data_IF_547702422658
#
_entry.id   IF_547702422658
#
_cell.length_a   1.000
_cell.length_b   1.000
_cell.length_c   1.000
_cell.angle_alpha   90.00
_cell.angle_beta   90.00
_cell.angle_gamma   90.00
#
_symmetry.space_group_name_H-M   'P 1'
#
loop_
_entity.id
_entity.type
_entity.pdbx_description
1 polymer ?
#
# COMPACT_ATOMS: atom_id res chain seq x y z
N UNK A 1 -33.28 -6.05 0.72
CA UNK A 1 -32.29 -4.90 1.67
C UNK A 1 -30.95 -5.96 2.12
N UNK A 2 -30.87 -7.29 1.83
CA UNK A 2 -29.41 -8.10 1.98
C UNK A 2 -28.77 -7.75 0.83
N UNK A 3 -29.46 -7.49 -0.24
CA UNK A 3 -28.16 -7.30 -1.05
C UNK A 3 -27.56 -5.92 -1.51
N UNK A 4 -28.40 -5.00 -0.57
CA UNK A 4 -28.25 -3.60 -0.74
C UNK A 4 -26.62 -3.73 0.79
N UNK A 5 -27.17 -4.36 1.59
CA UNK A 5 -26.03 -4.20 2.49
C UNK A 5 -24.86 -4.86 2.11
N UNK A 6 -24.80 -6.24 1.75
CA UNK A 6 -23.70 -6.37 0.86
C UNK A 6 -23.00 -5.60 0.03
N UNK A 7 -23.54 -4.93 -1.40
CA UNK A 7 -23.25 -4.22 -1.96
C UNK A 7 -21.93 -2.85 -0.93
N UNK A 8 -22.93 -2.56 -0.70
CA UNK A 8 -22.67 -1.21 0.58
C UNK A 8 -21.39 -2.05 1.29
N UNK A 9 -21.10 -2.64 1.33
CA UNK A 9 -20.22 -3.25 2.72
C UNK A 9 -18.97 -3.69 1.89
N UNK A 10 -18.88 -3.71 0.47
CA UNK A 10 -18.24 -4.40 -0.28
C UNK A 10 -17.62 -2.87 -1.04
N UNK A 11 -18.15 -2.12 -1.38
CA UNK A 11 -18.12 -0.77 -1.31
C UNK A 11 -17.19 -0.61 -0.60
N UNK A 12 -17.57 -0.18 0.84
CA UNK A 12 -16.61 0.53 1.97
C UNK A 12 -15.10 -0.37 1.99
N UNK A 13 -15.23 -1.63 2.22
CA UNK A 13 -13.81 -2.38 1.78
C UNK A 13 -12.93 -1.63 0.94
N UNK A 14 -13.27 -1.80 -0.50
CA UNK A 14 -12.72 -1.20 -1.65
C UNK A 14 -11.92 0.41 -1.22
N UNK A 15 -13.09 0.90 -0.72
CA UNK A 15 -12.95 2.35 -0.34
C UNK A 15 -11.71 2.55 0.52
N UNK A 16 -12.23 1.62 1.55
CA UNK A 16 -10.74 1.87 2.67
C UNK A 16 -9.54 1.61 2.45
N UNK A 17 -9.31 0.45 1.93
CA UNK A 17 -8.37 -0.57 1.35
C UNK A 17 -7.63 0.09 -0.28
N UNK A 18 -8.30 0.76 -0.37
CA UNK A 18 -7.94 1.57 -2.04
C UNK A 18 -7.46 2.82 -1.57
N UNK A 19 -8.44 3.26 -0.53
CA UNK A 19 -8.48 4.98 0.08
C UNK A 19 -7.18 4.93 1.18
N UNK A 20 -6.73 3.79 1.25
CA UNK A 20 -5.59 3.93 2.17
C UNK A 20 -4.34 4.11 0.89
N UNK A 21 -4.51 3.55 0.29
CA UNK A 21 -3.00 3.61 -0.67
C UNK A 21 -3.27 5.13 -1.44
N UNK A 22 -4.41 5.50 -1.56
CA UNK A 22 -4.65 7.41 -2.62
C UNK A 22 -3.86 8.21 -1.18
N UNK A 23 -4.52 8.10 -0.48
CA UNK A 23 -3.97 8.76 0.87
C UNK A 23 -1.84 8.70 0.97
N UNK A 24 -1.77 6.95 0.78
CA UNK A 24 -0.19 7.16 1.35
C UNK A 24 0.58 8.02 0.03
N UNK A 25 -0.01 7.47 -1.23
CA UNK A 25 0.57 8.52 -2.55
C UNK A 25 0.57 9.75 -2.18
N UNK A 26 -0.55 10.44 -1.90
CA UNK A 26 -0.42 11.60 -1.80
C UNK A 26 0.52 12.03 -0.49
N UNK A 27 0.45 11.56 0.70
CA UNK A 27 1.38 12.16 1.58
C UNK A 27 2.75 11.89 0.98
N UNK A 28 2.69 10.76 0.09
CA UNK A 28 4.13 10.78 -0.13
C UNK A 28 4.85 11.56 -0.64
N UNK A 29 3.94 12.34 -1.81
CA UNK A 29 4.42 13.62 -2.64
C UNK A 29 4.15 14.63 -1.76
N UNK A 30 4.35 14.81 -0.96
CA UNK A 30 4.71 15.85 -0.06
C UNK A 30 6.05 15.75 1.24
N UNK A 31 5.93 14.17 0.83
CA UNK A 31 7.71 13.85 1.41
C UNK A 31 8.66 13.22 1.41
N UNK A 32 8.34 13.96 -0.56
CA UNK A 32 9.19 13.02 -1.39
C UNK A 32 10.69 13.17 -1.59
N UNK A 33 10.71 14.53 -0.91
CA UNK A 33 12.67 14.61 -0.52
C UNK A 33 13.25 14.01 0.48
N UNK A 34 12.37 13.64 1.40
CA UNK A 34 12.87 12.99 2.47
C UNK A 34 12.87 11.30 2.37
N UNK A 35 11.69 10.68 1.57
CA UNK A 35 11.78 9.81 0.94
C UNK A 35 13.02 9.28 -0.08
N UNK A 36 13.28 10.10 -0.78
CA UNK A 36 14.73 9.76 -1.88
C UNK A 36 15.83 9.69 -1.24
N UNK A 37 16.10 10.49 0.08
CA UNK A 37 17.02 10.63 0.77
C UNK A 37 17.22 8.79 1.34
N UNK A 38 16.06 8.75 1.47
CA UNK A 38 16.04 7.14 3.30
C UNK A 38 16.18 6.25 1.68
N UNK A 39 15.39 6.47 0.34
CA UNK A 39 15.85 5.22 0.18
C UNK A 39 17.10 4.73 -0.51
N UNK A 40 17.53 6.06 -1.42
CA UNK A 40 18.95 6.54 -1.65
C UNK A 40 20.28 5.63 -0.76
N UNK A 41 20.32 6.15 0.74
CA UNK A 41 20.40 5.57 2.03
C UNK A 41 20.40 3.53 1.72
N UNK A 42 19.09 3.48 1.59
CA UNK A 42 18.85 2.07 1.35
C UNK A 42 19.69 1.16 -0.06
N UNK A 43 20.34 1.84 -0.72
CA UNK A 43 21.25 1.44 -1.73
C UNK A 43 20.26 1.35 -3.32
N UNK A 44 19.30 1.97 -3.05
CA UNK A 44 17.99 2.05 -4.24
C UNK A 44 18.61 3.09 -5.40
N UNK A 45 18.73 2.23 -6.53
CA UNK A 45 19.19 2.79 -7.65
C UNK A 45 18.24 3.76 -8.39
N UNK A 46 18.62 4.79 -8.54
CA UNK A 46 17.87 6.23 -9.40
C UNK A 46 16.58 5.94 -8.06
N UNK A 47 16.78 6.12 -6.93
CA UNK A 47 15.93 6.28 -5.73
C UNK A 47 14.48 7.37 -5.89
N UNK A 48 14.82 8.67 -6.30
CA UNK A 48 13.83 9.13 -6.93
C UNK A 48 12.40 8.75 -8.08
N UNK A 49 13.11 8.32 -8.96
CA UNK A 49 12.29 7.87 -9.92
C UNK A 49 11.98 6.48 -9.34
N UNK A 50 11.85 5.65 -8.78
CA UNK A 50 11.73 4.56 -8.22
C UNK A 50 10.79 5.38 -7.02
N UNK A 51 10.70 5.97 -6.43
CA UNK A 51 10.24 6.75 -5.46
C UNK A 51 8.37 7.27 -6.24
N UNK A 52 8.65 8.12 -7.33
CA UNK A 52 7.49 8.80 -8.04
C UNK A 52 6.61 7.18 -8.87
N UNK A 53 7.33 6.45 -9.66
CA UNK A 53 7.51 5.22 -9.67
C UNK A 53 6.08 4.81 -8.96
N UNK A 54 6.67 4.17 -7.64
CA UNK A 54 6.03 3.51 -6.45
C UNK A 54 4.75 4.65 -5.58
N UNK A 55 4.62 6.53 -5.73
CA UNK A 55 3.64 7.02 -5.45
C UNK A 55 2.66 6.98 -6.76
N UNK A 56 2.64 6.72 -7.85
CA UNK A 56 2.29 6.44 -9.46
C UNK A 56 1.08 5.26 -8.98
N UNK A 57 1.72 4.04 -8.85
CA UNK A 57 1.55 2.81 -8.58
C UNK A 57 0.41 3.34 -7.36
N UNK A 58 0.71 3.96 -5.84
CA UNK A 58 0.33 3.59 -5.03
C UNK A 58 -1.67 4.15 -5.04
N UNK A 59 -1.28 5.44 -5.82
CA UNK A 59 -2.69 6.27 -6.52
C UNK A 59 -2.90 5.88 -7.52
N UNK A 60 -2.79 5.42 -8.62
CA UNK A 60 -3.08 4.79 -9.48
C UNK A 60 -3.91 3.07 -9.38
N UNK A 61 -3.58 2.72 -8.72
CA UNK A 61 -4.24 0.99 -8.25
C UNK A 61 -5.18 1.12 -7.26
N UNK A 62 -4.60 2.40 -6.53
CA UNK A 62 -5.90 2.84 -5.03
C UNK A 62 -7.36 3.04 -5.64
N UNK A 63 -6.98 3.98 -6.51
CA UNK A 63 -8.32 4.83 -7.47
C UNK A 63 -9.00 2.98 -8.02
N UNK A 64 -7.98 2.47 -8.70
CA UNK A 64 -8.83 1.75 -9.63
C UNK A 64 -9.51 0.37 -8.21
N UNK A 65 -9.18 0.05 -7.09
CA UNK A 65 -9.84 -0.22 -6.37
C UNK A 65 -11.05 0.27 -6.07
N UNK A 66 -10.75 1.41 -5.21
CA UNK A 66 -12.26 2.28 -5.18
C UNK A 66 -13.36 2.82 -6.06
N UNK A 67 -12.63 2.63 -7.65
CA UNK A 67 -13.75 2.25 -8.48
C UNK A 67 -14.47 1.28 -8.75
N UNK A 68 -13.82 0.04 -8.43
CA UNK A 68 -14.15 -1.53 -8.51
C UNK A 68 -13.73 -1.62 -10.28
N UNK A 69 -12.75 -0.94 -10.70
CA UNK A 69 -12.19 -1.55 -12.08
C UNK A 69 -10.81 -2.32 -12.25
N UNK A 70 -10.79 -3.67 -12.81
CA UNK A 70 -9.33 -4.25 -12.90
C UNK A 70 -9.51 -4.19 -11.29
N UNK A 71 -10.22 -5.47 -10.64
CA UNK A 71 -9.77 -5.57 -8.71
C UNK A 71 -8.66 -6.21 -8.66
N UNK A 72 -8.45 -7.45 -9.80
CA UNK A 72 -7.52 -8.60 -9.31
C UNK A 72 -6.24 -7.77 -9.46
N UNK A 73 -5.80 -7.24 -11.10
CA UNK A 73 -4.91 -6.28 -11.41
C UNK A 73 -4.27 -5.27 -10.73
N UNK A 74 -5.33 -4.56 -10.55
CA UNK A 74 -5.32 -3.71 -9.21
C UNK A 74 -4.88 -4.05 -8.02
N UNK A 75 -5.15 -5.16 -6.88
CA UNK A 75 -4.71 -5.37 -5.90
C UNK A 75 -3.62 -6.40 -5.94
N UNK A 76 -3.31 -6.88 -7.37
CA UNK A 76 -1.83 -7.34 -7.25
C UNK A 76 -0.87 -6.26 -7.14
N UNK A 77 -0.97 -5.55 -8.02
CA UNK A 77 0.15 -4.85 -8.14
C UNK A 77 0.25 -3.69 -6.63
N UNK A 78 -1.08 -3.42 -5.87
CA UNK A 78 -1.00 -3.13 -4.63
C UNK A 78 0.29 -4.03 -3.62
N UNK A 79 -0.09 -5.32 -4.03
CA UNK A 79 0.68 -6.55 -2.91
C UNK A 79 2.01 -6.86 -3.27
N UNK A 80 1.99 -6.43 -4.67
CA UNK A 80 3.79 -6.55 -4.97
C UNK A 80 4.14 -5.49 -4.57
N UNK A 81 3.86 -3.97 -4.44
CA UNK A 81 3.87 -2.50 -3.77
C UNK A 81 4.33 -3.06 -2.14
N UNK A 82 3.38 -3.61 -1.41
CA UNK A 82 3.91 -4.05 -0.04
C UNK A 82 5.21 -4.47 -0.15
N UNK A 83 5.30 -6.03 -0.78
CA UNK A 83 6.67 -6.86 -0.76
C UNK A 83 7.43 -5.96 -0.84
N UNK A 84 7.81 -5.44 -1.86
CA UNK A 84 9.12 -4.39 -1.92
C UNK A 84 9.19 -2.96 -0.82
N UNK A 85 8.05 -2.59 -0.29
CA UNK A 85 8.12 -1.39 0.36
C UNK A 85 8.34 -1.65 1.98
N UNK A 86 7.34 -2.88 2.07
CA UNK A 86 7.67 -3.33 3.59
C UNK A 86 8.81 -3.36 4.15
N UNK A 87 9.87 -4.34 3.41
CA UNK A 87 10.81 -4.95 4.10
C UNK A 87 12.31 -3.02 3.80
N UNK A 88 11.46 -1.87 3.18
CA UNK A 88 12.55 -0.65 2.38
C UNK A 88 12.58 -0.23 3.93
N UNK A 89 10.70 0.01 4.55
CA UNK A 89 10.51 0.81 5.36
C UNK A 89 10.23 0.28 6.79
N UNK A 90 10.14 -0.92 6.88
CA UNK A 90 9.74 -1.38 8.40
C UNK A 90 10.75 -2.84 8.59
N UNK A 91 12.09 -2.43 8.10
CA UNK A 91 12.79 -3.35 9.04
C UNK A 91 13.13 -3.12 10.53
N UNK A 92 12.03 -3.81 11.03
CA UNK A 92 12.46 -3.78 12.39
C UNK A 92 13.28 -4.64 12.82
N UNK A 93 14.23 -5.51 12.53
CA UNK A 93 15.23 -6.26 12.89
C UNK A 93 17.06 -5.35 12.55
N UNK A 94 16.98 -4.21 12.58
CA UNK A 94 17.88 -3.42 12.35
C UNK A 94 17.76 -1.92 13.13
N UNK A 95 16.62 -1.90 14.11
CA UNK A 95 16.14 -0.86 15.00
C UNK A 95 16.24 -1.44 16.60
N UNK A 96 15.90 -1.02 17.93
CA UNK A 96 15.49 -0.85 18.98
C UNK A 96 14.79 0.30 19.50
N UNK A 97 14.17 -0.40 20.96
CA UNK A 97 13.10 0.23 21.43
C UNK A 97 11.83 1.05 20.98
N UNK A 98 11.39 2.22 20.68
CA UNK A 98 10.56 2.82 20.34
C UNK A 98 10.22 2.34 18.45
N UNK A 99 11.52 2.85 17.87
CA UNK A 99 11.42 3.21 16.40
C UNK A 99 10.80 1.05 16.35
N UNK A 100 11.85 0.43 16.83
CA UNK A 100 11.67 -0.99 16.22
C UNK A 100 9.83 -1.37 16.37
N UNK A 101 9.40 -0.97 17.78
CA UNK A 101 7.89 -1.20 17.92
C UNK A 101 6.91 -0.22 16.77
N UNK A 102 7.16 0.70 16.04
CA UNK A 102 6.44 1.73 15.30
C UNK A 102 6.84 0.23 13.91
N UNK A 103 7.92 0.12 13.54
CA UNK A 103 8.48 -1.18 12.37
C UNK A 103 7.40 -2.51 12.46
N UNK A 104 7.21 -2.49 13.41
CA UNK A 104 6.77 -3.99 13.59
C UNK A 104 5.47 -3.65 13.24
N UNK A 105 4.70 -2.56 13.96
CA UNK A 105 3.06 -2.11 13.45
C UNK A 105 2.69 -1.95 11.82
N UNK A 106 4.27 -1.21 11.67
CA UNK A 106 3.70 -0.88 9.88
C UNK A 106 4.41 -2.14 9.46
N UNK A 107 4.58 -3.01 9.50
CA UNK A 107 5.16 -4.24 8.88
C UNK A 107 4.05 -5.18 9.49
N UNK A 108 3.14 -5.42 10.36
CA UNK A 108 1.74 -6.21 10.36
C UNK A 108 0.82 -5.57 9.85
N UNK A 109 0.32 -3.80 9.88
CA UNK A 109 -0.20 -3.19 9.02
C UNK A 109 -0.02 -4.01 7.42
N UNK A 110 1.06 -3.89 7.17
CA UNK A 110 1.08 -3.88 5.48
C UNK A 110 0.93 -5.76 5.10
N UNK A 111 1.04 -6.37 6.18
CA UNK A 111 0.33 -8.15 6.28
C UNK A 111 -0.97 -8.14 5.99
N UNK A 112 -1.84 -7.61 7.08
CA UNK A 112 -3.28 -7.10 7.34
C UNK A 112 -3.85 -6.45 5.31
N UNK A 113 -2.88 -5.52 5.18
CA UNK A 113 -3.39 -4.85 4.26
C UNK A 113 -3.14 -6.05 2.75
N UNK A 114 -2.68 -6.30 2.78
CA UNK A 114 -2.05 -7.56 1.42
C UNK A 114 -2.95 -8.50 2.09
N UNK A 115 -3.45 -9.27 3.18
CA UNK A 115 -4.70 -10.13 3.13
C UNK A 115 -6.09 -9.48 2.65
N UNK A 116 -6.59 -8.33 2.78
CA UNK A 116 -7.58 -7.76 2.00
C UNK A 116 -7.65 -7.60 0.54
N UNK A 117 -6.47 -7.29 -0.14
CA UNK A 117 -5.95 -7.52 -1.37
C UNK A 117 -6.15 -9.02 -1.87
N UNK A 118 -5.38 -9.77 -1.31
CA UNK A 118 -5.48 -11.11 -1.80
C UNK A 118 -7.43 -11.81 -1.36
N UNK A 119 -7.88 -11.32 -0.87
CA UNK A 119 -9.53 -11.27 -0.68
C UNK A 119 -9.88 -10.85 -1.57
N UNK A 120 -10.19 -9.70 -2.00
CA UNK A 120 -10.80 -8.60 -3.34
C UNK A 120 -9.91 -9.58 -4.78
N UNK A 121 -8.92 -10.01 -4.46
CA UNK A 121 -8.73 -10.70 -5.59
C UNK A 121 -9.24 -12.06 -5.83
N UNK A 122 -9.60 -12.87 -4.47
CA UNK A 122 -10.09 -14.05 -4.96
C UNK A 122 -11.94 -13.65 -5.24
N UNK A 123 -12.28 -12.52 -4.46
CA UNK A 123 -13.97 -12.65 -5.18
C UNK A 123 -13.94 -11.85 -6.24
N UNK A 124 -12.57 -11.26 -7.22
CA UNK A 124 -13.15 -10.86 -8.32
C UNK A 124 -12.83 -11.74 -9.81
N UNK A 125 -12.70 -13.02 -9.53
CA UNK A 125 -12.21 -14.02 -10.13
C UNK A 125 -13.88 -14.87 -10.36
#
# INVERSE_FOLDING_TARGET
>A
MIEDTASALMFLGRLLLGGAFVFAGLRNIQNAAFLTQLMAMRGVSQARLMLWFGIALQVVAGAMVIAGFGIAIACSVLVLFLIVATPMFHNFWDHQGPDRASRINGFVGNVALGGGFLSLIAQSL
#
